data_IF_866156061275
#
_entry.id   IF_866156061275
#
_cell.length_a   1.000
_cell.length_b   1.000
_cell.length_c   1.000
_cell.angle_alpha   90.00
_cell.angle_beta   90.00
_cell.angle_gamma   90.00
#
_symmetry.space_group_name_H-M   'P 1'
#
loop_
_entity.id
_entity.type
_entity.pdbx_description
1 polymer ?
#
# COMPACT_ATOMS: atom_id res chain seq x y z
N UNK A 1 23.50 24.50 8.78
CA UNK A 1 22.78 24.47 7.44
C UNK A 1 22.73 23.59 6.32
N UNK A 2 22.01 23.09 5.94
CA UNK A 2 22.27 22.03 5.05
C UNK A 2 22.55 22.79 3.67
N UNK A 3 23.48 22.71 3.05
CA UNK A 3 24.02 22.53 1.58
C UNK A 3 24.11 21.61 0.53
N UNK A 4 23.39 21.74 -0.25
CA UNK A 4 23.21 20.98 -1.40
C UNK A 4 22.83 20.86 -3.14
N UNK A 5 23.36 20.03 -4.24
CA UNK A 5 22.76 20.06 -5.44
C UNK A 5 20.99 19.17 -5.28
N UNK A 6 20.85 19.59 -5.91
CA UNK A 6 19.40 18.96 -6.75
C UNK A 6 19.36 19.37 -7.99
N UNK A 7 18.21 18.74 -8.58
CA UNK A 7 17.35 18.79 -10.07
C UNK A 7 15.99 19.00 -9.85
N UNK A 8 15.40 20.04 -10.96
CA UNK A 8 13.97 19.95 -11.09
C UNK A 8 13.82 19.92 -12.59
N UNK A 9 12.94 18.67 -12.68
CA UNK A 9 12.23 18.57 -14.32
C UNK A 9 11.25 19.48 -14.66
N UNK A 10 11.07 20.17 -15.58
CA UNK A 10 10.27 21.22 -15.92
C UNK A 10 9.64 20.54 -17.52
N UNK A 11 8.42 19.78 -17.61
CA UNK A 11 7.41 19.68 -18.83
C UNK A 11 6.91 20.86 -19.31
N UNK A 12 7.45 21.13 -20.54
CA UNK A 12 7.13 22.65 -21.09
C UNK A 12 7.28 22.43 -23.00
N UNK A 13 6.12 22.66 -23.09
CA UNK A 13 5.68 22.44 -24.90
C UNK A 13 6.06 20.80 -25.14
N UNK A 14 5.53 19.63 -24.83
CA UNK A 14 5.74 18.82 -24.68
C UNK A 14 7.42 18.00 -24.95
N UNK A 15 8.40 18.72 -24.10
CA UNK A 15 9.54 18.84 -23.73
C UNK A 15 9.90 18.47 -22.23
N UNK A 16 10.69 17.48 -21.82
CA UNK A 16 11.03 17.46 -20.74
C UNK A 16 12.56 18.10 -20.45
N UNK A 17 13.02 19.68 -19.48
CA UNK A 17 13.56 20.23 -19.06
C UNK A 17 14.18 19.72 -17.69
N UNK A 18 15.90 19.11 -17.68
CA UNK A 18 16.04 19.01 -16.42
C UNK A 18 16.84 20.03 -16.04
N UNK A 19 17.32 20.73 -15.25
CA UNK A 19 17.40 21.81 -14.71
C UNK A 19 18.27 21.72 -12.98
N UNK A 20 20.19 21.77 -12.70
CA UNK A 20 20.21 21.66 -11.84
C UNK A 20 20.00 23.21 -10.77
N UNK A 21 19.79 22.98 -9.52
CA UNK A 21 19.72 23.49 -8.34
C UNK A 21 20.60 23.94 -7.35
N UNK A 22 20.64 25.01 -6.40
CA UNK A 22 21.87 24.91 -5.50
C UNK A 22 20.95 25.32 -4.39
N UNK A 23 20.62 24.71 -3.06
CA UNK A 23 19.99 25.52 -1.99
C UNK A 23 21.15 25.56 -0.62
N UNK A 24 20.96 26.34 -0.29
CA UNK A 24 21.47 27.39 0.33
C UNK A 24 20.17 27.35 1.96
N UNK A 25 20.57 26.64 3.28
CA UNK A 25 20.07 26.90 4.24
C UNK A 25 18.54 26.31 4.23
N UNK A 26 17.62 27.20 4.96
CA UNK A 26 16.30 26.26 5.18
C UNK A 26 15.16 27.06 4.14
N UNK A 27 15.79 28.08 3.41
CA UNK A 27 14.74 28.19 2.30
C UNK A 27 16.11 28.85 1.21
N UNK A 28 15.42 28.24 -0.14
CA UNK A 28 16.37 28.74 -1.42
C UNK A 28 15.47 29.16 -2.44
N UNK A 29 15.01 29.68 -3.27
CA UNK A 29 14.50 30.24 -4.25
C UNK A 29 15.11 30.29 -5.38
N UNK A 30 14.69 29.95 -6.36
CA UNK A 30 15.24 29.33 -7.71
C UNK A 30 14.13 29.54 -8.90
N UNK A 31 14.80 30.52 -9.77
CA UNK A 31 14.04 31.12 -10.91
C UNK A 31 14.66 30.07 -11.96
N UNK A 32 13.83 29.37 -13.22
CA UNK A 32 14.19 28.94 -14.20
C UNK A 32 13.24 29.28 -15.27
N UNK A 33 14.18 29.84 -16.12
CA UNK A 33 13.57 30.40 -17.83
C UNK A 33 13.05 29.09 -18.81
N UNK A 34 12.08 29.27 -19.20
CA UNK A 34 11.55 28.27 -20.30
C UNK A 34 10.79 29.03 -21.63
N UNK A 35 11.03 28.19 -22.84
CA UNK A 35 10.49 29.13 -23.80
C UNK A 35 9.44 28.62 -24.18
N UNK A 36 8.09 27.91 -23.62
CA UNK A 36 7.24 27.53 -23.45
C UNK A 36 6.04 27.68 -22.05
N UNK A 37 5.06 27.75 -21.83
CA UNK A 37 4.48 27.97 -20.45
C UNK A 37 5.05 26.28 -19.82
N UNK A 38 4.92 25.89 -18.57
CA UNK A 38 5.37 24.82 -17.73
C UNK A 38 3.90 24.38 -17.99
N UNK A 39 4.16 22.38 -17.63
CA UNK A 39 2.55 22.36 -17.61
C UNK A 39 3.36 21.19 -16.31
N UNK A 40 3.74 21.15 -16.22
CA UNK A 40 4.47 20.23 -14.59
C UNK A 40 6.17 20.31 -14.04
N UNK A 41 5.94 20.39 -12.78
CA UNK A 41 7.54 20.80 -12.48
C UNK A 41 7.47 19.62 -11.22
N UNK A 42 8.54 18.59 -11.06
CA UNK A 42 9.32 17.56 -10.45
C UNK A 42 10.53 17.94 -10.03
N UNK A 43 10.32 18.38 -8.84
CA UNK A 43 11.88 18.73 -7.53
C UNK A 43 12.02 16.93 -7.43
N UNK A 44 13.51 17.14 -7.34
CA UNK A 44 14.28 16.12 -7.30
C UNK A 44 14.11 14.67 -8.41
N UNK A 45 14.03 15.04 -9.43
CA UNK A 45 14.19 14.05 -10.57
C UNK A 45 14.84 13.05 -10.90
N UNK A 46 16.05 13.27 -10.50
CA UNK A 46 17.10 12.30 -10.37
C UNK A 46 16.85 11.49 -8.97
N UNK A 47 16.33 12.07 -8.13
CA UNK A 47 16.07 11.16 -6.75
C UNK A 47 17.17 11.13 -5.88
N UNK A 48 18.44 12.32 -6.10
CA UNK A 48 19.55 12.12 -5.41
C UNK A 48 20.00 12.94 -4.31
N UNK A 49 18.61 13.66 -3.90
CA UNK A 49 18.73 14.32 -2.32
C UNK A 49 18.48 13.13 -1.60
N UNK A 50 19.00 13.31 -0.24
CA UNK A 50 18.74 12.43 1.11
C UNK A 50 17.97 13.13 1.89
N UNK A 51 16.35 12.95 1.47
CA UNK A 51 14.72 13.26 1.69
C UNK A 51 15.07 11.95 2.77
N UNK A 52 14.08 12.58 4.03
CA UNK A 52 13.73 11.11 4.56
C UNK A 52 12.79 10.36 3.88
N UNK A 53 12.49 9.13 3.42
CA UNK A 53 11.89 8.50 2.76
C UNK A 53 10.73 8.21 4.12
N UNK A 54 9.66 9.10 3.75
CA UNK A 54 8.61 8.05 4.48
C UNK A 54 8.79 6.93 3.73
N UNK A 55 9.06 5.76 4.36
CA UNK A 55 9.35 4.51 3.78
C UNK A 55 8.08 4.11 3.42
N UNK A 56 7.57 3.81 2.27
CA UNK A 56 6.51 3.85 1.68
C UNK A 56 5.87 2.15 2.25
N UNK A 57 4.65 2.30 2.73
CA UNK A 57 4.28 0.87 3.08
C UNK A 57 4.25 0.22 2.42
N UNK A 58 5.18 -1.34 2.15
CA UNK A 58 4.96 -2.20 1.27
C UNK A 58 5.05 -3.34 2.28
N UNK A 59 4.91 -3.88 1.57
CA UNK A 59 4.92 -5.48 2.32
C UNK A 59 5.76 -6.14 3.15
N UNK A 60 7.14 -5.68 2.73
CA UNK A 60 8.33 -6.02 3.27
C UNK A 60 9.03 -4.47 4.38
N UNK A 61 8.07 -3.36 4.60
CA UNK A 61 8.73 -2.27 5.09
C UNK A 61 8.73 -2.39 6.79
N UNK A 62 7.43 -3.40 7.41
CA UNK A 62 7.56 -3.85 8.46
C UNK A 62 8.34 -5.07 9.01
N UNK A 63 8.81 -5.48 8.61
CA UNK A 63 9.18 -7.07 8.94
C UNK A 63 10.69 -7.13 9.67
N UNK A 64 10.18 -6.51 11.15
CA UNK A 64 10.80 -6.85 11.49
C UNK A 64 10.94 -8.78 12.92
N UNK A 65 10.51 -9.86 11.18
CA UNK A 65 10.11 -10.40 11.57
C UNK A 65 9.32 -11.11 11.96
N UNK A 66 8.53 -10.41 11.53
CA UNK A 66 6.53 -10.39 12.04
C UNK A 66 6.35 -10.76 13.46
N UNK A 67 7.08 -10.04 14.51
CA UNK A 67 6.80 -10.56 15.87
C UNK A 67 5.96 -9.51 16.41
N UNK A 68 5.46 -8.46 15.90
CA UNK A 68 4.28 -8.14 16.32
C UNK A 68 2.67 -8.28 15.49
N UNK A 69 3.06 -8.98 14.41
CA UNK A 69 2.32 -9.44 13.35
C UNK A 69 1.33 -10.44 13.97
N UNK A 70 -0.30 -10.57 13.20
CA UNK A 70 -1.06 -11.47 13.31
C UNK A 70 -2.27 -11.39 11.92
N UNK A 71 -2.53 -12.68 12.12
CA UNK A 71 -2.83 -13.03 10.36
C UNK A 71 -4.74 -12.92 10.82
N UNK A 72 -5.54 -12.26 10.62
CA UNK A 72 -6.40 -11.87 10.55
C UNK A 72 -7.66 -12.44 9.38
N UNK A 73 -8.71 -13.52 10.38
CA UNK A 73 -9.62 -13.76 9.37
C UNK A 73 -10.87 -13.40 9.79
N UNK A 74 -11.79 -13.49 9.03
CA UNK A 74 -13.36 -13.01 8.73
C UNK A 74 -14.03 -14.35 9.45
N UNK A 75 -15.09 -13.57 10.19
CA UNK A 75 -15.95 -14.47 10.77
C UNK A 75 -17.71 -14.20 10.64
N UNK A 76 -17.86 -13.83 9.40
CA UNK A 76 -19.02 -13.10 9.10
C UNK A 76 -19.86 -14.23 8.56
N UNK A 77 -18.67 -14.66 7.74
CA UNK A 77 -19.18 -15.74 6.25
C UNK A 77 -18.06 -16.88 6.15
N UNK A 78 -18.04 -18.10 5.51
CA UNK A 78 -17.33 -18.89 5.35
C UNK A 78 -16.42 -19.07 6.33
N UNK A 79 -16.59 -19.28 7.69
CA UNK A 79 -15.65 -19.04 9.39
C UNK A 79 -14.47 -20.28 9.02
N UNK A 80 -15.19 -21.50 8.76
CA UNK A 80 -14.03 -22.76 8.09
C UNK A 80 -13.20 -22.77 7.42
N UNK A 81 -13.71 -21.75 6.17
CA UNK A 81 -12.18 -21.41 5.28
C UNK A 81 -11.69 -20.68 5.36
N UNK A 82 -12.24 -19.91 5.53
CA UNK A 82 -11.71 -18.35 6.40
C UNK A 82 -10.33 -18.81 7.31
N UNK A 83 -10.56 -19.23 8.26
CA UNK A 83 -9.50 -20.17 9.14
C UNK A 83 -8.61 -21.04 8.43
N UNK A 84 -8.94 -21.87 7.80
CA UNK A 84 -8.12 -22.80 7.09
C UNK A 84 -6.96 -22.09 6.22
N UNK A 85 -7.28 -20.57 5.44
CA UNK A 85 -6.73 -20.15 4.45
C UNK A 85 -5.96 -19.35 5.29
N UNK A 86 -6.03 -18.62 6.81
CA UNK A 86 -5.73 -18.05 7.22
C UNK A 86 -4.37 -18.86 8.05
N UNK A 87 -4.58 -20.29 8.27
CA UNK A 87 -3.16 -20.87 8.62
C UNK A 87 -2.52 -21.37 7.90
N UNK A 88 -3.17 -21.33 6.59
CA UNK A 88 -2.18 -21.98 5.71
C UNK A 88 -1.40 -20.11 5.41
N UNK A 89 -1.57 -19.55 5.07
CA UNK A 89 -1.34 -17.92 5.40
C UNK A 89 0.09 -17.86 5.98
N UNK A 90 -0.46 -18.32 7.30
CA UNK A 90 0.54 -17.83 8.15
C UNK A 90 1.84 -19.14 7.98
N UNK A 91 1.75 -20.53 7.66
CA UNK A 91 2.51 -21.23 7.23
C UNK A 91 3.39 -20.71 6.07
N UNK A 92 2.81 -20.01 4.91
CA UNK A 92 3.53 -19.46 3.94
C UNK A 92 4.28 -18.50 4.59
N UNK A 93 4.06 -17.37 5.52
CA UNK A 93 5.12 -16.24 6.08
C UNK A 93 5.94 -16.89 6.54
N UNK A 94 5.48 -17.90 7.55
CA UNK A 94 6.73 -18.61 8.50
C UNK A 94 8.13 -19.48 7.30
N UNK A 95 7.38 -19.74 6.33
CA UNK A 95 8.27 -20.76 5.58
C UNK A 95 9.39 -19.47 4.57
N UNK A 96 8.62 -18.49 4.09
CA UNK A 96 8.98 -17.49 3.31
C UNK A 96 10.15 -15.97 3.94
N UNK A 97 9.16 -15.43 5.10
CA UNK A 97 9.90 -14.30 5.73
C UNK A 97 10.07 -14.21 7.07
N UNK A 98 9.58 -15.41 7.35
CA UNK A 98 10.58 -15.36 8.98
C UNK A 98 10.12 -16.67 9.64
N UNK A 99 11.60 -16.95 10.71
CA UNK A 99 11.38 -17.86 11.78
C UNK A 99 9.89 -17.88 12.67
N UNK A 100 8.99 -17.15 12.68
CA UNK A 100 8.22 -17.08 13.49
C UNK A 100 6.82 -17.69 12.98
N UNK A 101 5.86 -18.37 13.57
CA UNK A 101 4.35 -18.21 13.00
C UNK A 101 3.64 -17.43 13.72
N UNK A 102 3.36 -15.65 12.80
CA UNK A 102 2.51 -15.12 13.76
C UNK A 102 0.99 -15.49 14.16
N UNK A 103 0.16 -15.42 15.33
CA UNK A 103 -0.55 -15.88 15.40
C UNK A 103 -1.98 -16.01 14.32
N UNK A 104 -2.78 -16.50 14.38
CA UNK A 104 -3.75 -16.38 13.85
C UNK A 104 -5.11 -16.58 14.51
N UNK A 105 -6.10 -15.21 14.50
CA UNK A 105 -6.83 -14.52 15.63
C UNK A 105 -8.07 -14.43 14.52
N UNK A 106 -9.03 -14.80 15.47
CA UNK A 106 -11.04 -14.01 14.57
C UNK A 106 -10.65 -12.82 14.63
N UNK A 107 -11.25 -12.01 13.46
CA UNK A 107 -11.42 -10.76 13.48
C UNK A 107 -12.33 -9.63 14.45
N UNK A 108 -13.56 -10.85 15.10
CA UNK A 108 -14.18 -10.35 16.26
C UNK A 108 -13.68 -10.26 17.12
N UNK A 109 -12.04 -10.93 18.25
CA UNK A 109 -11.41 -11.13 19.17
C UNK A 109 -11.07 -10.07 19.50
N UNK A 110 -10.59 -9.32 18.75
CA UNK A 110 -9.19 -8.12 18.95
C UNK A 110 -9.99 -7.15 19.49
N UNK A 111 -9.77 -6.49 20.41
CA UNK A 111 -9.45 -5.27 21.03
C UNK A 111 -8.49 -3.78 20.59
N UNK A 112 -9.24 -3.20 20.99
CA UNK A 112 -8.76 -1.88 20.62
C UNK A 112 -7.20 -1.72 21.19
N UNK A 113 -6.84 -1.59 21.59
CA UNK A 113 -5.05 -2.52 21.82
C UNK A 113 -4.33 -3.06 21.46
N UNK A 114 -4.82 -4.17 21.44
CA UNK A 114 -4.30 -5.17 20.56
C UNK A 114 -4.01 -4.90 18.76
N UNK A 115 -5.16 -4.14 18.43
CA UNK A 115 -5.11 -3.61 16.87
C UNK A 115 -4.06 -2.33 16.82
N UNK A 116 -4.12 -1.62 18.14
CA UNK A 116 -2.55 -0.41 18.08
C UNK A 116 -1.80 -1.08 18.68
N UNK A 117 -1.46 -2.19 18.76
CA UNK A 117 -0.05 -3.12 19.79
C UNK A 117 0.51 -4.01 17.74
N UNK A 118 -0.08 -4.25 17.20
CA UNK A 118 -0.09 -5.38 16.25
C UNK A 118 -0.13 -4.71 14.88
N UNK A 119 1.11 -5.37 14.23
CA UNK A 119 1.03 -5.15 12.74
C UNK A 119 -0.07 -6.66 11.81
N UNK A 120 -0.95 -6.12 10.97
CA UNK A 120 -2.17 -6.70 10.29
C UNK A 120 -1.93 -7.18 9.13
N UNK A 121 -1.92 -8.78 9.37
CA UNK A 121 -2.16 -9.26 8.01
C UNK A 121 -4.03 -9.64 8.28
N UNK A 122 -4.89 -9.11 7.06
CA UNK A 122 -6.37 -8.83 7.22
C UNK A 122 -6.84 -9.54 6.21
N UNK A 123 -8.02 -10.41 6.29
CA UNK A 123 -7.92 -11.74 5.14
C UNK A 123 -9.61 -11.45 4.77
N UNK A 124 -10.23 -11.20 3.87
CA UNK A 124 -11.44 -11.11 3.23
C UNK A 124 -11.57 -9.72 3.10
N UNK A 125 -13.18 -8.91 2.35
CA UNK A 125 -13.66 -8.26 2.06
C UNK A 125 -14.44 -8.10 2.77
N UNK A 126 -15.21 -6.78 2.71
CA UNK A 126 -15.80 -6.03 4.20
C UNK A 126 -17.36 -7.08 4.45
N UNK A 127 -17.49 -7.38 3.75
CA UNK A 127 -18.92 -8.96 3.79
C UNK A 127 -18.27 -10.65 4.22
N UNK A 128 -17.10 -10.23 4.45
CA UNK A 128 -16.57 -11.78 5.16
C UNK A 128 -15.91 -11.73 6.59
N UNK A 129 -15.02 -10.14 6.62
CA UNK A 129 -14.45 -9.87 7.30
C UNK A 129 -14.95 -8.49 8.53
N UNK A 130 -15.52 -8.40 9.80
CA UNK A 130 -15.87 -7.60 10.57
C UNK A 130 -14.72 -5.97 10.69
N UNK A 131 -13.69 -6.68 11.08
CA UNK A 131 -12.24 -5.53 10.81
C UNK A 131 -12.61 -5.01 9.06
N UNK A 132 -12.25 -5.22 8.75
CA UNK A 132 -12.92 -5.06 7.20
C UNK A 132 -13.73 -3.73 6.85
N UNK A 133 -14.54 -4.27 7.42
CA UNK A 133 -16.22 -3.64 7.25
C UNK A 133 -15.97 -2.04 8.58
N UNK A 134 -15.38 -2.29 9.42
CA UNK A 134 -15.25 -1.26 10.39
C UNK A 134 -13.71 -0.46 9.53
N UNK A 135 -12.95 -1.01 8.78
CA UNK A 135 -11.81 -0.06 8.11
C UNK A 135 -12.31 0.54 6.91
N UNK A 136 -13.71 -0.15 6.09
CA UNK A 136 -14.11 0.47 5.14
C UNK A 136 -14.30 1.84 4.43
N UNK A 137 -14.53 2.64 5.60
CA UNK A 137 -14.58 4.33 5.44
C UNK A 137 -13.34 4.84 5.17
N UNK A 138 -12.60 4.42 5.85
CA UNK A 138 -10.75 4.54 5.59
C UNK A 138 -10.14 4.20 4.69
N UNK A 139 -10.24 3.13 3.94
CA UNK A 139 -9.61 2.48 2.64
C UNK A 139 -9.77 3.44 1.43
N UNK A 140 -9.24 3.33 0.88
CA UNK A 140 -8.28 3.97 -0.47
C UNK A 140 -9.53 3.33 -1.66
N UNK A 141 -10.66 2.41 -1.21
CA UNK A 141 -11.30 1.11 -2.46
C UNK A 141 -12.74 1.48 -1.21
N UNK A 142 -13.40 1.76 -2.23
CA UNK A 142 -14.89 0.79 -2.30
C UNK A 142 -15.38 -0.43 -2.32
N UNK A 143 -16.08 -1.00 -1.79
CA UNK A 143 -16.63 -2.34 -1.69
C UNK A 143 -18.23 -2.71 -2.08
N UNK A 144 -18.11 -3.77 -2.66
CA UNK A 144 -19.79 -3.76 -2.38
C UNK A 144 -19.75 -5.66 -2.86
N UNK A 145 -20.81 -6.13 -3.07
CA UNK A 145 -21.15 -7.17 -3.17
C UNK A 145 -20.92 -8.07 -4.21
N UNK A 146 -19.07 -8.53 -4.28
CA UNK A 146 -18.62 -9.50 -5.12
C UNK A 146 -17.83 -8.62 -5.86
N UNK A 147 -17.57 -6.98 -5.71
CA UNK A 147 -17.17 -6.50 -6.66
C UNK A 147 -16.14 -5.26 -5.82
N UNK A 148 -15.05 -4.45 -5.84
CA UNK A 148 -14.21 -3.53 -5.46
C UNK A 148 -14.26 -2.49 -6.49
N UNK A 149 -14.06 -1.08 -6.19
CA UNK A 149 -13.31 -0.38 -6.83
C UNK A 149 -11.82 0.72 -6.10
N UNK A 150 -11.03 0.59 -6.69
CA UNK A 150 -9.84 0.97 -6.59
C UNK A 150 -9.41 1.96 -7.65
N UNK A 151 -8.41 3.13 -7.72
CA UNK A 151 -8.24 4.04 -8.66
C UNK A 151 -8.93 4.79 -9.36
N UNK A 152 -10.04 4.43 -9.81
CA UNK A 152 -11.05 4.91 -10.61
C UNK A 152 -11.63 3.86 -11.35
N UNK A 153 -11.49 2.47 -10.58
CA UNK A 153 -11.90 1.14 -12.02
C UNK A 153 -12.96 0.51 -11.01
N UNK A 154 -13.55 -0.04 -11.22
CA UNK A 154 -14.45 -1.28 -11.12
C UNK A 154 -14.13 -2.28 -11.04
N UNK A 155 -13.85 -3.43 -10.13
CA UNK A 155 -13.33 -5.02 -10.49
C UNK A 155 -14.51 -5.76 -9.79
N UNK A 156 -15.62 -6.35 -10.70
CA UNK A 156 -17.08 -6.95 -10.65
C UNK A 156 -16.42 -8.38 -11.00
N UNK A 157 -15.12 -8.75 -11.40
CA UNK A 157 -15.24 -10.29 -11.67
C UNK A 157 -15.05 -11.07 -10.50
N UNK A 158 -15.23 -12.47 -10.22
CA UNK A 158 -15.71 -13.59 -9.19
C UNK A 158 -13.63 -13.95 -8.92
N UNK A 159 -12.66 -13.60 -10.15
CA UNK A 159 -11.38 -13.55 -9.63
C UNK A 159 -10.93 -12.55 -9.96
N UNK A 160 -10.90 -11.18 -9.53
CA UNK A 160 -10.29 -10.16 -8.88
C UNK A 160 -10.42 -9.98 -7.28
N UNK A 161 -9.05 -9.50 -6.94
CA UNK A 161 -8.49 -9.30 -6.04
C UNK A 161 -7.66 -7.59 -5.82
N UNK A 162 -7.67 -7.85 -4.36
CA UNK A 162 -6.80 -6.48 -4.23
C UNK A 162 -6.45 -6.49 -2.85
N UNK A 163 -4.82 -6.12 -2.81
CA UNK A 163 -4.16 -5.80 -2.09
C UNK A 163 -3.74 -4.27 -1.72
N UNK A 164 -3.66 -4.44 -0.66
CA UNK A 164 -3.33 -3.00 0.32
C UNK A 164 -2.33 -2.92 1.07
N UNK A 165 -1.48 -2.12 1.18
CA UNK A 165 -0.23 -2.11 2.45
C UNK A 165 -0.80 -0.73 2.89
N UNK A 166 -0.85 -0.41 4.28
CA UNK A 166 -1.90 1.15 4.65
C UNK A 166 -0.81 1.09 5.66
N UNK A 167 -0.87 2.54 6.81
CA UNK A 167 -0.98 2.14 8.12
C UNK A 167 -2.09 2.06 8.84
N UNK A 168 -1.40 1.20 9.97
CA UNK A 168 -2.31 0.73 10.46
C UNK A 168 -3.39 2.18 11.52
N UNK A 169 -4.70 2.32 11.38
CA UNK A 169 -5.57 2.84 12.12
C UNK A 169 -5.46 3.47 13.20
N UNK A 170 -5.58 2.46 14.35
CA UNK A 170 -5.11 2.41 15.25
C UNK A 170 -3.82 3.12 16.04
N UNK A 171 -2.87 2.62 14.98
CA UNK A 171 -1.02 3.39 15.62
C UNK A 171 -0.85 3.38 14.27
N UNK A 172 -0.23 4.86 13.66
CA UNK A 172 0.03 4.95 11.91
C UNK A 172 1.62 4.45 12.63
N UNK A 173 2.03 4.16 13.15
CA UNK A 173 3.64 2.96 13.47
C UNK A 173 3.59 1.46 13.46
N UNK A 174 2.70 1.07 13.11
CA UNK A 174 2.25 -0.18 12.58
C UNK A 174 1.18 -0.49 11.00
N UNK A 175 1.32 -1.34 10.68
CA UNK A 175 0.94 -1.55 9.37
C UNK A 175 -0.55 -2.48 9.38
N UNK A 176 -1.15 -2.23 8.38
CA UNK A 176 -2.34 -3.19 7.95
C UNK A 176 -2.19 -3.23 6.15
N UNK A 177 -1.97 -4.72 6.22
CA UNK A 177 -1.79 -5.59 4.91
C UNK A 177 -3.07 -6.53 4.91
N UNK A 178 -3.74 -5.56 3.74
CA UNK A 178 -5.49 -5.82 3.68
C UNK A 178 -5.15 -6.77 1.95
N UNK A 179 -5.90 -8.31 2.01
CA UNK A 179 -6.26 -9.08 0.94
C UNK A 179 -7.51 -9.17 0.71
N UNK A 180 -7.94 -8.67 -0.09
CA UNK A 180 -9.43 -8.96 -0.20
C UNK A 180 -10.06 -8.99 -1.46
N UNK A 181 -10.25 -10.47 -1.52
CA UNK A 181 -10.78 -11.27 -2.80
C UNK A 181 -12.38 -11.30 -3.13
N UNK A 182 -12.88 -11.11 -4.26
CA UNK A 182 -14.61 -11.11 -4.68
C UNK A 182 -14.73 -12.24 -4.41
N UNK A 183 -14.16 -13.34 -4.17
CA UNK A 183 -14.44 -14.76 -4.22
C UNK A 183 -13.30 -15.46 -2.98
N UNK A 184 -13.84 -16.69 -1.70
CA UNK A 184 -13.03 -17.26 -1.82
C UNK A 184 -12.06 -17.58 -1.96
N UNK A 185 -12.22 -18.18 -3.63
CA UNK A 185 -11.34 -18.91 -4.16
C UNK A 185 -10.15 -17.82 -4.68
N UNK A 186 -10.88 -16.25 -5.12
CA UNK A 186 -9.76 -15.38 -5.24
C UNK A 186 -8.63 -15.01 -4.12
N UNK A 187 -8.97 -14.93 -2.75
CA UNK A 187 -8.75 -14.50 -1.55
C UNK A 187 -7.40 -15.59 -1.08
N UNK A 188 -8.11 -17.17 -1.42
CA UNK A 188 -7.33 -18.21 -1.63
C UNK A 188 -6.34 -18.63 -2.99
N UNK A 189 -6.01 -17.73 -3.82
CA UNK A 189 -5.57 -17.61 -5.20
C UNK A 189 -4.22 -16.65 -4.97
N UNK A 190 -4.59 -15.43 -4.30
CA UNK A 190 -3.85 -14.58 -4.47
C UNK A 190 -3.30 -14.71 -3.23
N UNK A 191 -3.17 -15.48 -1.85
CA UNK A 191 -2.49 -15.24 -0.96
C UNK A 191 -1.65 -17.03 -1.01
N UNK A 192 -1.67 -17.52 -1.85
CA UNK A 192 -0.92 -19.12 -2.00
C UNK A 192 0.41 -18.74 -2.56
N UNK A 193 0.72 -17.91 -3.03
CA UNK A 193 2.05 -17.24 -3.28
C UNK A 193 2.64 -15.86 -3.91
N UNK A 194 3.24 -15.28 -3.19
CA UNK A 194 3.84 -14.01 -3.73
C UNK A 194 5.52 -14.00 -4.15
N UNK A 195 5.47 -13.90 -5.73
CA UNK A 195 6.88 -14.04 -5.84
C UNK A 195 7.23 -12.46 -5.56
N UNK A 196 8.57 -12.43 -4.67
CA UNK A 196 9.21 -10.75 -4.34
C UNK A 196 8.19 -9.80 -3.76
N UNK A 197 8.88 -8.88 -3.98
CA UNK A 197 8.39 -7.49 -2.81
C UNK A 197 6.65 -6.96 -3.75
N UNK A 198 5.68 -7.10 -3.02
CA UNK A 198 4.43 -6.71 -3.04
C UNK A 198 4.72 -4.76 -2.58
N UNK A 199 4.63 -4.15 -3.74
CA UNK A 199 4.61 -2.58 -3.33
C UNK A 199 3.09 -2.16 -2.56
N UNK A 200 2.83 -0.63 -2.34
CA UNK A 200 2.04 -0.51 -1.46
C UNK A 200 0.50 -0.67 -1.87
N UNK A 201 0.62 -1.20 -3.72
CA UNK A 201 -0.89 -2.11 -3.40
C UNK A 201 -0.54 -2.94 -4.92
N UNK A 202 -1.71 -3.74 -4.45
CA UNK A 202 -1.63 -4.51 -5.90
C UNK A 202 -3.12 -5.19 -6.67
N UNK A 203 -3.77 -5.04 -7.83
CA UNK A 203 -5.27 -5.85 -8.37
C UNK A 203 -4.23 -7.02 -8.73
N UNK A 204 -5.18 -8.34 -8.30
CA UNK A 204 -4.98 -9.24 -9.27
C UNK A 204 -6.55 -9.75 -9.94
N UNK A 205 -5.48 -10.82 -10.77
CA UNK A 205 -6.76 -11.82 -11.64
C UNK A 205 -6.33 -13.35 -11.35
N UNK A 206 -6.75 -13.59 -10.37
CA UNK A 206 -6.46 -14.68 -9.73
C UNK A 206 -4.98 -15.10 -9.28
N UNK A 207 -4.01 -15.58 -9.75
CA UNK A 207 -2.97 -15.48 -8.98
C UNK A 207 -2.45 -14.47 -9.81
N UNK A 208 -2.22 -13.80 -11.13
CA UNK A 208 -1.73 -13.01 -11.45
C UNK A 208 -1.47 -11.22 -10.95
N UNK A 209 -0.85 -10.66 -11.03
CA UNK A 209 -0.49 -9.36 -10.56
C UNK A 209 -0.96 -8.72 -11.52
N UNK A 210 -1.78 -7.80 -12.15
CA UNK A 210 -2.28 -6.69 -12.97
C UNK A 210 -2.20 -5.68 -13.18
N UNK A 211 -2.20 -4.99 -12.55
CA UNK A 211 -1.69 -3.91 -11.70
C UNK A 211 -1.13 -3.73 -10.45
N UNK A 212 0.01 -3.05 -10.31
CA UNK A 212 0.68 -2.56 -8.84
C UNK A 212 1.37 -1.15 -8.59
N UNK A 213 1.51 -0.42 -7.44
CA UNK A 213 1.95 0.52 -7.31
C UNK A 213 2.13 1.14 -5.82
N UNK A 214 2.30 2.45 -5.87
CA UNK A 214 2.41 2.95 -4.28
C UNK A 214 1.28 4.26 -4.64
N UNK A 215 0.65 4.74 -3.38
CA UNK A 215 -0.47 5.64 -3.42
C UNK A 215 0.48 6.93 -2.63
N UNK A 216 1.61 6.51 -2.01
CA UNK A 216 1.99 7.80 -0.97
C UNK A 216 2.74 8.74 -2.55
N UNK A 217 2.54 9.91 -3.02
CA UNK A 217 3.19 10.36 -4.00
C UNK A 217 4.49 10.18 -2.90
N UNK A 218 5.66 9.62 -3.96
CA UNK A 218 7.22 10.60 -3.32
C UNK A 218 6.85 11.74 -3.13
N UNK A 219 7.44 12.25 -2.03
CA UNK A 219 7.50 13.68 -1.91
C UNK A 219 8.13 14.91 -2.95
N UNK A 220 7.66 14.59 -3.99
CA UNK A 220 7.96 15.53 -5.11
C UNK A 220 6.85 16.15 -5.27
N UNK A 221 7.25 16.90 -4.80
CA UNK A 221 5.71 18.46 -5.15
C UNK A 221 5.54 18.31 -6.65
N UNK A 222 4.40 17.68 -6.85
CA UNK A 222 4.10 17.78 -8.52
C UNK A 222 3.03 19.17 -8.54
N UNK A 223 3.31 20.09 -8.53
CA UNK A 223 2.18 21.37 -8.49
C UNK A 223 2.00 21.26 -10.49
N UNK A 224 0.64 21.33 -10.28
CA UNK A 224 0.15 21.48 -11.63
C UNK A 224 -0.40 22.94 -11.88
N UNK A 225 0.90 23.73 -12.57
CA UNK A 225 0.78 25.20 -12.36
C UNK A 225 -0.67 25.51 -12.98
N UNK A 226 -1.41 26.50 -12.31
CA UNK A 226 -2.29 26.70 -12.78
C UNK A 226 -2.55 27.36 -14.45
N UNK A 227 -3.64 27.36 -14.99
CA UNK A 227 -3.40 27.62 -16.45
C UNK A 227 -3.45 29.43 -16.49
#
# INVERSE_FOLDING_TARGET
PYHFLGSVAIDAGGRRLVKPFEAKGARTEVAFTVDEKPTRLEFDAGRDLPVPLENPYTFLSFTDEFRHAKVVYGTTRQVEANHTLALRFQTLLADTYSEELPPVVKDSELTEAELAASDLFVLGAPSDNSLVARLAGKLPATFGPGWFAYGGKTYGRSDDGLYLCLPNPWNPERVVWLFAGNSALQLHQMTKAWGGSLPQWAVYRSDEVRARGFTTPARHVFERLAE
#
